data_IF_957203237311
#
_entry.id   IF_957203237311
#
_cell.length_a   1.000
_cell.length_b   1.000
_cell.length_c   1.000
_cell.angle_alpha   90.00
_cell.angle_beta   90.00
_cell.angle_gamma   90.00
#
_symmetry.space_group_name_H-M   'P 1'
#
loop_
_entity.id
_entity.type
_entity.pdbx_description
1 polymer ?
#
# COMPACT_ATOMS: atom_id res chain seq x y z
N UNK A 1 -5.60 20.19 -9.69
CA UNK A 1 -5.16 18.78 -10.36
C UNK A 1 -4.96 17.55 -9.02
N UNK A 2 -6.07 16.78 -9.24
CA UNK A 2 -5.63 15.58 -8.14
C UNK A 2 -4.64 14.41 -8.81
N UNK A 3 -4.23 13.48 -7.66
CA UNK A 3 -3.65 12.41 -7.92
C UNK A 3 -4.32 11.44 -9.14
N UNK A 4 -5.45 11.40 -8.98
CA UNK A 4 -5.89 10.42 -10.22
C UNK A 4 -5.62 11.44 -11.46
N UNK A 5 -5.79 12.51 -11.66
CA UNK A 5 -5.44 12.95 -12.69
C UNK A 5 -4.52 12.98 -13.19
N UNK A 6 -3.39 13.01 -12.47
CA UNK A 6 -1.69 13.20 -12.87
C UNK A 6 -1.31 11.48 -12.61
N UNK A 7 -1.60 10.67 -11.90
CA UNK A 7 -1.50 9.15 -11.95
C UNK A 7 -1.95 8.33 -13.68
N UNK A 8 -3.53 9.21 -14.20
CA UNK A 8 -3.62 8.51 -15.32
C UNK A 8 -2.97 9.12 -16.56
N UNK A 9 -2.32 10.66 -16.57
CA UNK A 9 -1.40 11.12 -17.26
C UNK A 9 -0.01 10.59 -17.31
N UNK A 10 0.55 9.68 -15.93
CA UNK A 10 1.55 9.32 -15.88
C UNK A 10 1.28 8.06 -16.73
N UNK A 11 0.60 7.33 -16.25
CA UNK A 11 0.41 5.45 -16.59
C UNK A 11 -0.41 5.59 -18.44
N UNK A 12 -0.39 6.96 -18.89
CA UNK A 12 -0.83 6.62 -20.23
C UNK A 12 -2.24 6.16 -20.17
N UNK A 13 -3.10 5.93 -19.16
CA UNK A 13 -4.73 5.25 -19.33
C UNK A 13 -5.81 6.08 -18.76
N UNK A 14 -6.82 6.29 -19.31
CA UNK A 14 -8.20 7.19 -18.81
C UNK A 14 -8.26 5.97 -18.06
N UNK A 15 -8.91 6.92 -16.65
CA UNK A 15 -9.49 6.41 -15.43
C UNK A 15 -10.69 5.98 -15.98
N UNK A 16 -11.41 4.55 -15.24
CA UNK A 16 -12.52 4.09 -15.60
C UNK A 16 -13.15 4.59 -14.14
N UNK A 17 -14.58 4.26 -14.27
CA UNK A 17 -15.71 5.22 -13.07
C UNK A 17 -16.11 3.76 -12.69
N UNK A 18 -15.69 3.14 -11.54
CA UNK A 18 -16.74 2.20 -10.53
C UNK A 18 -17.07 2.74 -9.48
N UNK A 19 -18.20 1.97 -8.98
CA UNK A 19 -18.41 2.41 -7.96
C UNK A 19 -19.12 1.51 -6.87
N UNK A 20 -18.13 1.12 -5.37
CA UNK A 20 -18.12 0.05 -4.44
C UNK A 20 -19.08 0.48 -3.18
N UNK A 21 -19.78 -1.04 -2.95
CA UNK A 21 -20.28 -0.22 -2.15
C UNK A 21 -19.42 -0.37 -0.35
N UNK A 22 -18.64 0.46 -0.51
CA UNK A 22 -17.72 0.53 0.69
C UNK A 22 -18.12 0.69 2.31
N UNK A 23 -19.46 0.78 2.19
CA UNK A 23 -19.97 0.41 3.81
C UNK A 23 -19.53 -1.19 4.23
N UNK A 24 -19.96 -2.05 3.43
CA UNK A 24 -19.94 -3.21 3.68
C UNK A 24 -18.34 -3.93 3.91
N UNK A 25 -17.39 -3.00 3.07
CA UNK A 25 -15.99 -3.29 2.96
C UNK A 25 -15.33 -2.46 4.28
N UNK A 26 -15.72 -1.44 4.62
CA UNK A 26 -15.60 -0.38 6.21
C UNK A 26 -15.77 -1.62 7.32
N UNK A 27 -17.26 -2.26 7.53
CA UNK A 27 -17.45 -2.87 8.23
C UNK A 27 -16.30 -4.09 8.62
N UNK A 28 -15.84 -4.67 7.64
CA UNK A 28 -14.81 -5.70 7.51
C UNK A 28 -13.75 -5.88 7.88
N UNK A 29 -12.66 -4.32 7.23
CA UNK A 29 -11.75 -3.95 7.21
C UNK A 29 -11.17 -2.79 8.20
N UNK A 30 -12.01 -2.19 8.59
CA UNK A 30 -12.35 -0.80 9.74
C UNK A 30 -12.36 0.11 8.50
N UNK A 31 -11.65 1.60 8.93
CA UNK A 31 -12.04 2.80 7.75
C UNK A 31 -11.05 2.75 7.23
N UNK A 32 -11.48 2.97 5.66
CA UNK A 32 -10.87 2.68 4.55
C UNK A 32 -9.82 4.29 3.80
N UNK A 33 -9.14 4.45 3.70
CA UNK A 33 -8.29 5.41 3.23
C UNK A 33 -9.25 5.79 1.88
N UNK A 34 -9.20 7.58 2.19
CA UNK A 34 -10.07 8.19 0.63
C UNK A 34 -9.12 8.33 -0.36
N UNK A 35 -7.67 7.94 -0.36
CA UNK A 35 -6.86 7.95 -1.31
C UNK A 35 -7.11 6.83 -2.10
N UNK A 36 -7.03 5.14 -1.31
CA UNK A 36 -7.44 4.10 -1.93
C UNK A 36 -9.01 3.82 -2.50
N UNK A 37 -9.61 4.66 -1.93
CA UNK A 37 -11.03 4.18 -2.48
C UNK A 37 -11.05 5.00 -4.55
N UNK A 38 -10.34 6.52 -4.20
CA UNK A 38 -10.55 6.89 -5.52
C UNK A 38 -9.23 6.06 -6.08
N UNK A 39 -8.15 5.53 -5.97
CA UNK A 39 -7.26 4.24 -6.80
C UNK A 39 -8.32 3.59 -7.32
N UNK A 40 -9.13 3.00 -6.72
CA UNK A 40 -10.13 1.55 -7.21
C UNK A 40 -11.07 1.75 -8.04
N UNK A 41 -11.62 3.53 -7.75
CA UNK A 41 -12.88 3.66 -7.98
C UNK A 41 -12.19 3.94 -10.04
N UNK A 42 -11.18 4.60 -10.01
CA UNK A 42 -10.31 4.99 -11.57
C UNK A 42 -9.51 4.05 -11.92
N UNK A 43 -9.22 2.65 -11.36
CA UNK A 43 -8.08 1.93 -11.43
C UNK A 43 -8.29 0.77 -10.95
N UNK A 44 -9.12 0.13 -10.55
CA UNK A 44 -9.27 -1.19 -9.83
C UNK A 44 -9.03 -2.01 -10.47
N UNK A 45 -7.68 -2.94 -9.98
CA UNK A 45 -7.32 -4.18 -10.51
C UNK A 45 -6.07 -3.75 -11.13
N UNK A 46 -5.59 -2.66 -10.68
CA UNK A 46 -4.19 -2.22 -11.67
C UNK A 46 -3.15 -2.79 -11.49
N UNK A 47 -2.10 -3.71 -12.30
CA UNK A 47 -1.59 -4.37 -12.73
C UNK A 47 -0.40 -3.34 -12.87
N UNK A 48 0.75 -3.34 -12.54
CA UNK A 48 2.13 -2.77 -13.20
C UNK A 48 3.82 -3.84 -13.44
N UNK A 49 4.01 -3.34 -14.70
CA UNK A 49 5.21 -4.67 -15.54
C UNK A 49 4.83 -5.55 -15.12
N UNK A 50 3.63 -6.29 -15.47
CA UNK A 50 3.38 -8.15 -15.17
C UNK A 50 3.53 -8.32 -13.69
N UNK A 51 2.91 -7.97 -12.93
CA UNK A 51 2.46 -8.34 -11.41
C UNK A 51 3.83 -7.92 -10.86
N UNK A 52 4.77 -6.95 -11.10
CA UNK A 52 5.88 -6.34 -10.28
C UNK A 52 4.92 -5.37 -9.24
N UNK A 53 3.77 -4.33 -9.27
CA UNK A 53 3.31 -3.59 -8.63
C UNK A 53 1.53 -4.02 -8.66
N UNK A 54 0.68 -4.77 -7.71
CA UNK A 54 -0.50 -4.38 -7.77
C UNK A 54 -1.46 -3.83 -7.06
N UNK A 55 -2.21 -3.04 -6.91
CA UNK A 55 -3.19 -2.74 -6.43
C UNK A 55 -4.42 -3.75 -6.11
N UNK A 56 -4.35 -4.05 -4.86
CA UNK A 56 -6.19 -5.13 -4.32
C UNK A 56 -7.15 -4.56 -5.08
N UNK A 57 -8.02 -4.97 -5.19
CA UNK A 57 -9.28 -4.66 -5.89
C UNK A 57 -10.06 -4.66 -3.89
N UNK A 58 -11.28 -4.46 -3.76
CA UNK A 58 -11.98 -4.03 -2.59
C UNK A 58 -12.15 -5.35 -2.05
N UNK A 59 -12.44 -6.43 -3.03
CA UNK A 59 -12.38 -7.71 -2.96
C UNK A 59 -11.53 -8.29 -2.22
N UNK A 60 -10.32 -8.14 -2.71
CA UNK A 60 -9.10 -8.86 -1.96
C UNK A 60 -8.91 -7.92 -0.77
N UNK A 61 -9.43 -6.93 0.09
CA UNK A 61 -9.31 -6.86 1.08
C UNK A 61 -10.04 -7.12 2.14
N UNK A 62 -11.30 -7.57 1.90
CA UNK A 62 -12.39 -8.31 2.38
C UNK A 62 -12.14 -9.84 2.42
N UNK A 63 -11.08 -10.65 1.65
CA UNK A 63 -10.27 -11.68 2.24
C UNK A 63 -9.37 -11.80 2.92
N UNK A 64 -8.45 -10.74 2.54
CA UNK A 64 -7.62 -10.89 3.77
C UNK A 64 -7.42 -10.71 5.19
N UNK A 65 -8.83 -9.30 5.18
CA UNK A 65 -9.09 -9.20 6.54
C UNK A 65 -8.14 -8.06 7.35
N UNK A 66 -6.90 -9.02 7.85
CA UNK A 66 -5.60 -8.38 8.81
C UNK A 66 -4.66 -8.81 8.27
N UNK A 67 -3.54 -8.38 8.14
CA UNK A 67 -2.24 -9.21 7.54
C UNK A 67 -1.90 -10.32 8.70
N UNK A 68 -2.43 -11.23 7.66
CA UNK A 68 -2.30 -13.00 8.42
C UNK A 68 -1.10 -13.68 7.97
N UNK A 69 0.19 -12.89 7.79
CA UNK A 69 1.26 -13.44 7.86
C UNK A 69 1.89 -14.39 8.56
N UNK A 70 2.07 -15.80 8.27
CA UNK A 70 2.06 -16.58 9.07
C UNK A 70 3.69 -16.36 9.78
N UNK A 71 4.39 -15.95 9.12
CA UNK A 71 5.92 -15.79 9.70
C UNK A 71 6.15 -14.49 10.79
N UNK A 72 5.11 -14.05 10.90
CA UNK A 72 5.03 -12.70 12.50
C UNK A 72 3.87 -13.33 13.40
N UNK A 73 3.61 -14.70 13.22
CA UNK A 73 2.49 -15.22 14.16
C UNK A 73 3.24 -15.79 15.19
N UNK A 74 4.41 -15.75 15.40
CA UNK A 74 5.58 -16.45 17.07
C UNK A 74 6.46 -15.58 17.44
N UNK A 75 6.52 -13.97 17.01
CA UNK A 75 7.43 -12.99 17.72
C UNK A 75 6.95 -12.01 17.76
N UNK A 76 6.34 -10.67 17.30
CA UNK A 76 6.37 -9.24 17.51
C UNK A 76 5.61 -8.84 16.40
N UNK A 77 4.00 -8.69 17.79
CA UNK A 77 3.17 -8.22 16.99
C UNK A 77 3.40 -6.66 17.07
N UNK A 78 4.33 -5.76 17.51
CA UNK A 78 4.78 -4.48 17.71
C UNK A 78 5.93 -4.28 16.86
N UNK A 79 5.61 -3.20 16.22
CA UNK A 79 7.43 -3.01 15.67
C UNK A 79 7.44 -1.42 15.68
N UNK A 80 8.92 -0.91 16.61
CA UNK A 80 9.13 -0.04 16.67
C UNK A 80 9.54 0.79 15.57
N UNK A 81 9.18 2.06 15.20
CA UNK A 81 9.53 3.16 14.08
C UNK A 81 10.22 4.11 14.65
N UNK A 82 11.46 4.42 13.92
CA UNK A 82 12.24 5.57 14.19
C UNK A 82 12.59 6.40 12.57
N UNK A 83 12.23 7.43 12.67
CA UNK A 83 12.23 8.39 11.72
C UNK A 83 11.57 8.57 10.03
N UNK A 84 10.87 7.12 10.60
CA UNK A 84 9.56 6.54 9.32
C UNK A 84 10.29 5.06 9.16
N UNK A 85 11.67 4.19 9.82
CA UNK A 85 11.92 3.24 9.16
C UNK A 85 12.06 2.36 10.48
N UNK A 86 11.53 1.00 10.67
CA UNK A 86 11.32 0.13 11.67
C UNK A 86 11.98 -1.24 11.20
N UNK A 87 12.54 -1.91 12.19
CA UNK A 87 13.06 -3.38 11.99
C UNK A 87 12.59 -4.33 13.46
N UNK A 88 11.85 -5.96 12.47
CA UNK A 88 11.29 -6.53 13.17
C UNK A 88 11.60 -6.28 14.77
N UNK A 89 13.30 -7.10 14.21
CA UNK A 89 14.03 -7.39 15.92
C UNK A 89 15.24 -6.27 16.68
N UNK A 90 14.58 -5.01 16.01
CA UNK A 90 15.61 -4.37 16.89
C UNK A 90 14.55 -2.58 17.18
N UNK A 91 15.11 -2.26 18.80
CA UNK A 91 14.12 -1.29 19.45
C UNK A 91 15.00 -0.03 19.20
N UNK A 92 14.23 1.33 18.76
CA UNK A 92 14.82 2.07 18.42
C UNK A 92 14.40 3.26 19.45
N UNK A 93 13.69 3.04 20.29
CA UNK A 93 13.35 4.08 21.84
C UNK A 93 12.66 5.00 21.02
N UNK A 94 11.93 5.44 20.05
CA UNK A 94 11.01 6.40 19.62
C UNK A 94 9.63 7.03 19.91
N UNK A 95 9.24 5.39 20.62
CA UNK A 95 7.68 5.25 21.46
C UNK A 95 6.85 5.78 20.32
N UNK A 96 7.19 5.00 18.87
CA UNK A 96 6.26 4.93 17.67
C UNK A 96 6.37 3.75 17.20
N UNK A 97 4.98 3.24 16.98
CA UNK A 97 5.20 1.42 16.71
C UNK A 97 3.97 1.40 15.61
N UNK A 98 4.29 -0.24 14.76
CA UNK A 98 3.29 -0.23 13.91
C UNK A 98 2.80 -1.44 14.59
N UNK A 99 0.95 -1.44 14.71
CA UNK A 99 0.72 -2.77 15.16
C UNK A 99 0.23 -3.87 13.61
N UNK A 100 0.78 -4.90 14.01
CA UNK A 100 0.98 -5.54 12.85
C UNK A 100 -0.90 -5.88 12.47
N UNK A 101 -1.75 -6.57 13.56
CA UNK A 101 -3.52 -6.35 13.74
C UNK A 101 -3.90 -5.60 13.45
N UNK A 102 -3.41 -4.60 13.42
CA UNK A 102 -4.28 -3.45 12.34
C UNK A 102 -3.49 -3.27 11.36
N UNK A 103 -2.86 -3.91 10.39
CA UNK A 103 -2.26 -3.91 9.15
C UNK A 103 -3.53 -4.27 8.45
N UNK A 104 -3.76 -3.65 6.78
CA UNK A 104 -4.75 -4.22 5.74
C UNK A 104 -3.66 -3.33 4.85
N UNK A 105 -3.65 -4.88 4.11
CA UNK A 105 -3.19 -4.83 3.06
C UNK A 105 -3.63 -4.21 1.50
N UNK A 106 -3.08 -3.30 0.46
CA UNK A 106 -4.27 -2.84 -0.26
C UNK A 106 -3.29 -3.20 -1.12
N UNK A 107 -2.13 -3.28 -1.61
CA UNK A 107 -1.20 -3.25 -3.10
C UNK A 107 0.02 -4.33 -2.70
N UNK A 108 0.66 -4.94 -3.60
CA UNK A 108 2.28 -5.55 -3.61
C UNK A 108 2.71 -6.19 -4.53
N UNK A 109 3.36 -7.12 -4.76
CA UNK A 109 3.46 -7.65 -5.40
C UNK A 109 3.47 -9.11 -5.34
N UNK A 110 3.45 -9.73 -6.94
CA UNK A 110 2.26 -11.08 -7.14
C UNK A 110 3.53 -11.80 -6.87
N UNK A 111 4.62 -12.00 -6.92
CA UNK A 111 5.53 -12.76 -5.87
C UNK A 111 5.67 -12.42 -4.67
N UNK A 112 4.98 -11.51 -4.10
CA UNK A 112 4.97 -11.66 -2.29
C UNK A 112 6.14 -11.19 -1.70
N UNK A 113 7.15 -10.43 -2.89
CA UNK A 113 8.14 -10.19 -2.08
C UNK A 113 8.25 -9.12 -1.03
N UNK A 114 6.99 -7.89 -1.44
CA UNK A 114 6.72 -7.35 -0.53
C UNK A 114 5.18 -6.75 -0.53
N UNK A 115 4.26 -5.88 0.65
CA UNK A 115 2.97 -5.60 0.61
C UNK A 115 3.48 -3.90 0.81
N UNK A 116 2.47 -3.20 0.61
CA UNK A 116 1.79 -2.24 0.99
C UNK A 116 0.37 -2.14 2.04
N UNK A 117 0.37 -1.94 3.00
CA UNK A 117 -0.72 -1.42 4.05
C UNK A 117 -1.21 -0.16 4.39
N UNK A 118 -1.88 -0.12 5.02
CA UNK A 118 -2.33 1.14 6.36
C UNK A 118 -2.65 0.24 7.17
N UNK A 119 -2.76 1.23 8.37
CA UNK A 119 -3.22 1.12 9.54
C UNK A 119 -4.43 1.51 9.63
N UNK A 120 -5.36 0.23 10.09
CA UNK A 120 -6.63 0.44 10.69
C UNK A 120 -6.81 1.25 11.97
N UNK A 121 -8.10 2.05 12.08
CA UNK A 121 -7.97 2.81 13.48
C UNK A 121 -6.91 4.01 14.10
N UNK A 122 -6.45 4.26 12.68
CA UNK A 122 -5.02 5.14 13.16
C UNK A 122 -6.19 6.66 12.53
N UNK A 123 -5.90 7.79 13.37
CA UNK A 123 -6.36 9.19 13.35
C UNK A 123 -5.69 9.71 11.78
N UNK A 124 -4.85 9.53 11.32
CA UNK A 124 -4.10 9.49 10.62
C UNK A 124 -3.75 8.56 9.65
N UNK A 125 -3.84 8.52 8.04
CA UNK A 125 -3.74 7.78 7.30
C UNK A 125 -2.49 7.88 7.45
N UNK A 126 -1.45 6.53 7.34
CA UNK A 126 0.18 6.52 6.26
C UNK A 126 -0.07 4.88 5.99
N UNK A 127 1.07 4.99 4.68
CA UNK A 127 1.38 4.01 3.86
C UNK A 127 2.63 2.99 5.10
N UNK A 128 2.32 2.00 4.91
CA UNK A 128 3.46 1.18 5.15
C UNK A 128 3.88 0.14 4.64
N UNK A 129 5.33 0.32 3.97
CA UNK A 129 5.54 -0.69 2.76
C UNK A 129 6.46 -1.25 3.55
N UNK A 130 6.98 -2.72 3.45
CA UNK A 130 7.53 -3.83 3.88
C UNK A 130 7.96 -4.78 3.44
N UNK A 131 9.32 -5.19 3.33
CA UNK A 131 9.93 -6.19 2.73
C UNK A 131 10.37 -7.68 4.01
N UNK A 132 9.44 -8.51 4.03
CA UNK A 132 9.76 -9.10 5.00
C UNK A 132 10.24 -8.75 6.41
N UNK A 133 10.96 -7.86 7.03
CA UNK A 133 11.57 -7.72 8.41
C UNK A 133 11.72 -6.41 8.73
N UNK A 134 11.65 -5.42 7.71
CA UNK A 134 12.10 -4.00 7.58
C UNK A 134 10.33 -3.29 6.97
N UNK A 135 10.31 -2.04 7.34
CA UNK A 135 9.05 -1.47 7.64
C UNK A 135 9.47 0.04 7.40
N UNK A 136 8.75 0.59 6.42
CA UNK A 136 8.70 2.11 5.53
C UNK A 136 7.64 2.75 6.18
N UNK A 137 7.40 3.76 6.73
CA UNK A 137 6.14 4.49 6.40
C UNK A 137 6.22 6.13 6.05
N UNK A 138 5.49 5.88 5.93
CA UNK A 138 4.69 7.48 4.57
C UNK A 138 3.63 7.87 5.33
N UNK A 139 3.75 9.22 5.57
CA UNK A 139 2.91 9.83 5.99
C UNK A 139 2.03 10.41 4.70
N UNK A 140 1.14 9.75 4.29
CA UNK A 140 0.47 10.30 3.39
C UNK A 140 -0.61 9.15 2.79
N UNK A 141 -1.77 9.34 2.17
CA UNK A 141 -2.23 8.73 1.63
C UNK A 141 -1.83 7.87 0.83
N UNK A 142 -2.85 6.87 -0.19
CA UNK A 142 -2.20 5.64 -0.85
C UNK A 142 -2.39 6.25 -2.33
N UNK A 143 -3.06 7.15 -2.68
CA UNK A 143 -2.73 7.93 -3.57
C UNK A 143 -1.71 8.91 -3.94
N UNK A 144 -1.73 9.56 -3.28
CA UNK A 144 -0.37 10.24 -2.76
C UNK A 144 0.75 9.24 -2.93
N UNK A 145 0.80 8.80 -2.41
CA UNK A 145 2.25 7.56 -2.26
C UNK A 145 2.14 6.95 -3.66
N UNK A 146 1.49 6.40 -3.81
CA UNK A 146 1.21 6.29 -5.60
C UNK A 146 1.79 6.86 -6.66
N UNK A 147 1.24 7.83 -6.57
CA UNK A 147 1.99 9.32 -7.27
C UNK A 147 3.24 9.64 -7.05
N UNK A 148 3.57 9.91 -6.14
CA UNK A 148 4.98 10.39 -5.56
C UNK A 148 6.00 8.85 -6.03
N UNK A 149 5.73 7.59 -5.75
CA UNK A 149 6.47 6.80 -6.49
C UNK A 149 6.34 6.40 -7.43
N UNK A 150 5.68 6.31 -8.30
CA UNK A 150 5.98 6.41 -9.99
C UNK A 150 6.47 7.36 -9.98
N UNK A 151 6.25 8.72 -9.71
CA UNK A 151 7.06 10.14 -10.43
C UNK A 151 8.76 10.22 -9.93
N UNK A 152 8.92 8.79 -9.38
CA UNK A 152 10.40 9.13 -8.30
C UNK A 152 10.84 10.39 -7.33
N UNK A 153 9.78 10.87 -6.51
CA UNK A 153 9.24 11.62 -5.26
C UNK A 153 10.02 11.40 -4.36
N UNK A 154 9.12 9.76 -4.30
CA UNK A 154 9.79 9.19 -3.29
C UNK A 154 11.16 8.28 -3.05
N UNK A 155 11.85 7.77 -2.40
CA UNK A 155 12.65 6.44 -2.60
C UNK A 155 11.53 5.46 -1.28
N UNK A 156 11.22 3.68 -2.38
CA UNK A 156 10.60 3.17 -1.72
C UNK A 156 11.69 1.92 -1.48
N UNK A 157 12.38 1.51 -1.13
CA UNK A 157 13.25 0.45 -0.92
C UNK A 157 13.04 -0.55 -1.15
N UNK A 158 11.49 -1.44 -0.49
CA UNK A 158 11.05 -2.45 -1.00
C UNK A 158 10.73 -3.26 -2.56
N UNK A 159 10.90 -1.95 -3.58
CA UNK A 159 10.41 -1.95 -4.55
C UNK A 159 11.88 -1.58 -5.24
N UNK A 160 13.04 -1.76 -4.92
CA UNK A 160 14.56 -0.96 -5.22
C UNK A 160 14.75 -1.90 -6.31
N UNK A 161 14.57 -1.80 -7.40
CA UNK A 161 14.99 -2.81 -8.67
C UNK A 161 15.50 -1.77 -9.16
N UNK A 162 16.49 -2.43 -10.08
CA UNK A 162 17.48 -1.78 -11.35
C UNK A 162 16.90 -1.35 -12.30
N UNK A 163 15.95 0.50 -12.41
CA UNK A 163 15.35 0.48 -12.85
C UNK A 163 13.92 0.80 -13.06
N UNK A 164 13.42 -0.07 -11.58
CA UNK A 164 12.04 0.42 -11.49
C UNK A 164 11.70 1.77 -9.73
N UNK A 165 10.46 2.75 -10.49
CA UNK A 165 9.97 2.58 -11.53
C UNK A 165 10.25 3.19 -12.58
N UNK A 166 10.19 2.53 -13.95
CA UNK A 166 10.43 3.01 -15.37
C UNK A 166 10.54 4.08 -15.74
N UNK A 167 10.80 4.59 -16.93
CA UNK A 167 10.12 5.89 -18.11
C UNK A 167 8.45 5.05 -18.53
N UNK A 168 8.39 3.93 -18.81
CA UNK A 168 7.01 3.57 -19.02
C UNK A 168 6.77 2.56 -18.34
N UNK A 169 5.61 2.38 -18.25
CA UNK A 169 4.85 1.48 -17.08
C UNK A 169 3.76 -0.04 -18.61
N UNK A 170 4.19 -0.98 -18.18
CA UNK A 170 3.07 -1.89 -18.69
C UNK A 170 2.02 -1.72 -18.24
N UNK A 171 0.71 -1.38 -18.43
CA UNK A 171 -0.48 -1.46 -17.33
C UNK A 171 -1.87 -2.38 -17.80
N UNK A 172 -1.85 -2.95 -16.90
CA UNK A 172 -3.18 -4.04 -17.24
C UNK A 172 -4.01 -4.15 -15.70
N UNK A 173 -5.35 -4.82 -16.52
CA UNK A 173 -6.17 -4.90 -14.74
C UNK A 173 -7.13 -6.42 -14.95
N UNK A 174 -7.13 -6.44 -13.78
CA UNK A 174 -7.36 -7.79 -13.57
C UNK A 174 -9.05 -8.04 -12.63
#
# INVERSE_FOLDING_TARGET
MGYIEKLSHLLGVNPASWSYAWGAIEEAVGAVPSGYKTIVENFGGLDLDGGFFRVGTPEFLNAIGRSGSPEIIDSMRMVEVCDGYGVALEECGSGEYIDHFRLVDWAGSEAGNFAFHWECLKSEYRVVATDYHEYYVYSMEPDEFLFKLLNREIECPPLNDEGWPGETFDVEFF
#
